data_IF_094902869031
#
_entry.id   IF_094902869031
#
_cell.length_a   1.000
_cell.length_b   1.000
_cell.length_c   1.000
_cell.angle_alpha   90.00
_cell.angle_beta   90.00
_cell.angle_gamma   90.00
#
_symmetry.space_group_name_H-M   'P 1'
#
loop_
_entity.id
_entity.type
_entity.pdbx_description
1 polymer ?
#
# COMPACT_ATOMS: atom_id res chain seq x y z
N UNK A 1 23.57 5.14 -8.35
CA UNK A 1 23.91 6.35 -7.50
C UNK A 1 24.62 5.90 -6.77
N UNK A 2 25.61 6.18 -5.94
CA UNK A 2 25.81 6.12 -4.56
C UNK A 2 25.10 7.21 -3.44
N UNK A 3 24.59 6.51 -1.99
CA UNK A 3 24.22 6.79 -1.67
C UNK A 3 24.06 8.51 -1.10
N UNK A 4 25.79 8.94 -1.04
CA UNK A 4 25.86 10.40 -1.23
C UNK A 4 24.98 11.42 -1.71
N UNK A 5 24.73 10.56 -2.81
CA UNK A 5 23.68 12.05 -4.04
C UNK A 5 22.35 12.04 -3.02
N UNK A 6 21.29 11.44 -2.48
CA UNK A 6 20.30 11.32 -2.14
C UNK A 6 20.51 12.21 -0.51
N UNK A 7 21.48 12.33 0.14
CA UNK A 7 21.45 13.07 1.69
C UNK A 7 20.53 14.27 1.27
N UNK A 8 20.17 15.15 0.51
CA UNK A 8 19.73 16.46 0.91
C UNK A 8 18.42 16.03 0.59
N UNK A 9 18.45 15.15 -0.48
CA UNK A 9 16.73 14.68 -1.19
C UNK A 9 15.96 13.55 -0.11
N UNK A 10 16.56 13.26 0.38
CA UNK A 10 16.42 12.47 1.77
C UNK A 10 15.78 13.63 2.79
N UNK A 11 16.56 14.30 3.00
CA UNK A 11 15.78 15.73 4.00
C UNK A 11 14.89 16.47 3.17
N UNK A 12 14.69 16.42 2.38
CA UNK A 12 13.11 17.15 1.82
C UNK A 12 12.46 16.32 1.56
N UNK A 13 12.39 14.86 1.27
CA UNK A 13 11.36 13.89 1.73
C UNK A 13 10.94 13.91 3.01
N UNK A 14 11.81 13.59 4.17
CA UNK A 14 11.45 13.57 5.53
C UNK A 14 10.83 15.22 5.64
N UNK A 15 10.98 15.82 5.26
CA UNK A 15 10.25 17.16 5.83
C UNK A 15 9.17 17.15 5.12
N UNK A 16 8.57 16.52 4.27
CA UNK A 16 7.33 16.71 3.37
C UNK A 16 6.89 14.83 4.01
N UNK A 17 7.30 14.49 4.05
CA UNK A 17 6.56 13.63 5.50
C UNK A 17 6.08 13.84 6.72
N UNK A 18 7.06 14.90 7.39
CA UNK A 18 6.13 15.01 8.15
C UNK A 18 5.59 16.63 8.54
N UNK A 19 5.60 17.57 7.63
CA UNK A 19 4.76 18.52 7.44
C UNK A 19 3.43 18.00 6.47
N UNK A 20 3.64 17.75 5.42
CA UNK A 20 2.98 17.45 4.45
C UNK A 20 1.69 16.83 4.36
N UNK A 21 2.20 15.43 5.20
CA UNK A 21 1.61 14.13 4.60
C UNK A 21 1.21 13.91 6.64
N UNK A 22 1.74 13.94 7.34
CA UNK A 22 1.99 13.52 8.96
C UNK A 22 1.50 14.96 9.33
N UNK A 23 1.14 16.01 8.79
CA UNK A 23 0.65 17.34 9.29
C UNK A 23 1.19 17.38 10.88
N UNK A 24 2.70 17.20 11.19
CA UNK A 24 3.13 17.30 12.64
C UNK A 24 3.21 18.91 12.66
N UNK A 25 3.25 19.25 14.50
CA UNK A 25 3.74 20.29 15.11
C UNK A 25 4.40 20.85 15.43
N UNK A 26 4.60 22.19 15.83
CA UNK A 26 5.23 22.19 17.38
C UNK A 26 4.86 22.04 18.58
N UNK A 27 5.79 21.52 19.45
CA UNK A 27 4.88 20.34 20.30
C UNK A 27 4.35 19.37 20.62
N UNK A 28 4.17 18.54 19.38
CA UNK A 28 3.60 17.52 19.64
C UNK A 28 5.13 16.17 19.81
N UNK A 29 4.43 15.32 20.41
CA UNK A 29 5.06 14.18 20.45
C UNK A 29 5.29 13.02 19.47
N UNK A 30 6.17 13.26 18.95
CA UNK A 30 6.24 12.34 17.20
C UNK A 30 7.73 11.24 17.65
N UNK A 31 6.72 10.21 18.12
CA UNK A 31 7.27 8.40 18.18
C UNK A 31 7.61 8.23 16.56
N UNK A 32 8.86 7.75 16.51
CA UNK A 32 9.44 7.25 15.76
C UNK A 32 10.00 5.60 15.48
N UNK A 33 9.48 4.61 15.44
CA UNK A 33 9.90 3.04 15.38
C UNK A 33 10.42 2.63 14.46
N UNK A 34 11.71 1.75 15.05
CA UNK A 34 12.18 1.29 14.05
C UNK A 34 12.96 0.02 14.29
N UNK A 35 13.20 -0.64 13.84
CA UNK A 35 13.83 -2.50 13.87
C UNK A 35 15.41 -2.41 13.63
N UNK A 36 15.62 -3.60 13.72
CA UNK A 36 17.42 -3.45 13.50
C UNK A 36 17.27 -3.95 11.97
N UNK A 37 16.24 -4.21 11.42
CA UNK A 37 16.64 -4.28 10.02
C UNK A 37 16.10 -3.02 8.87
N UNK A 38 15.97 -1.69 9.65
CA UNK A 38 15.52 -0.79 9.13
C UNK A 38 16.51 0.34 8.73
N UNK A 39 16.45 0.72 7.59
CA UNK A 39 17.54 1.80 7.36
C UNK A 39 17.52 3.18 7.62
N UNK A 40 17.92 3.32 8.71
CA UNK A 40 18.40 4.32 9.48
C UNK A 40 18.50 5.51 9.61
N UNK A 41 19.36 5.85 8.28
CA UNK A 41 19.62 7.23 7.38
C UNK A 41 18.01 7.92 6.65
N UNK A 42 16.58 6.90 6.72
CA UNK A 42 15.36 7.61 6.67
C UNK A 42 15.56 7.99 8.28
N UNK A 43 15.00 7.18 9.28
CA UNK A 43 14.82 7.35 10.46
C UNK A 43 15.08 8.80 10.81
N UNK A 44 16.93 8.69 10.72
CA UNK A 44 17.33 10.18 11.52
C UNK A 44 16.70 11.00 10.12
N UNK A 45 17.10 11.15 9.40
CA UNK A 45 16.11 11.92 8.30
C UNK A 45 14.64 12.87 9.00
N UNK A 46 13.71 12.18 9.17
CA UNK A 46 12.47 11.91 9.77
C UNK A 46 12.26 12.38 11.44
N UNK A 47 13.57 12.31 12.14
CA UNK A 47 13.31 12.56 13.15
C UNK A 47 14.39 13.96 13.42
N UNK A 48 15.71 14.53 12.43
CA UNK A 48 15.55 15.82 12.41
C UNK A 48 14.88 16.77 11.82
N UNK A 49 14.08 16.20 10.86
CA UNK A 49 12.39 16.98 9.93
C UNK A 49 11.25 17.11 11.54
N UNK A 50 11.16 16.20 11.95
CA UNK A 50 10.29 16.79 12.99
C UNK A 50 11.01 17.89 14.57
N UNK A 51 11.98 17.53 14.74
CA UNK A 51 12.82 18.62 15.59
C UNK A 51 12.70 19.90 14.89
N UNK A 52 13.21 20.08 13.70
CA UNK A 52 13.41 21.48 12.73
C UNK A 52 11.94 22.24 13.17
N UNK A 53 10.78 21.74 12.88
CA UNK A 53 9.49 22.01 13.31
C UNK A 53 9.38 22.53 14.66
N UNK A 54 10.04 22.30 15.36
CA UNK A 54 10.00 22.22 16.93
C UNK A 54 8.95 21.12 17.82
N UNK A 55 8.74 20.40 17.01
CA UNK A 55 7.99 18.86 17.76
C UNK A 55 9.29 18.08 18.58
N UNK A 56 8.50 17.02 19.12
CA UNK A 56 9.70 16.39 20.49
C UNK A 56 9.83 14.87 19.57
N UNK A 57 10.53 14.90 18.56
CA UNK A 57 10.75 13.53 18.01
C UNK A 57 11.19 12.33 18.98
N UNK A 58 10.97 11.23 19.52
CA UNK A 58 11.31 10.08 20.35
C UNK A 58 11.68 9.00 18.81
N UNK A 59 12.83 8.59 19.27
CA UNK A 59 13.44 7.54 18.27
C UNK A 59 13.44 6.21 19.38
N UNK A 60 12.71 5.13 18.93
CA UNK A 60 13.31 4.22 19.98
C UNK A 60 13.62 2.98 18.46
N UNK A 61 14.66 2.38 18.93
CA UNK A 61 14.96 1.31 18.02
C UNK A 61 14.73 -0.10 18.74
N UNK A 62 14.36 -1.38 18.36
CA UNK A 62 14.51 -2.36 19.20
C UNK A 62 14.70 -3.88 18.04
N UNK A 63 14.68 -5.09 18.80
CA UNK A 63 15.33 -6.33 17.71
C UNK A 63 13.93 -6.19 16.85
N UNK A 64 13.92 -7.01 15.33
CA UNK A 64 13.06 -7.01 15.00
C UNK A 64 12.36 -8.30 15.12
N UNK A 65 11.02 -8.05 15.05
CA UNK A 65 10.10 -9.38 15.25
C UNK A 65 9.90 -10.45 14.74
N UNK A 66 9.42 -11.69 15.00
CA UNK A 66 9.32 -12.43 14.13
C UNK A 66 8.43 -12.62 12.86
N UNK A 67 7.37 -11.91 12.83
CA UNK A 67 6.00 -11.55 12.15
C UNK A 67 5.47 -10.45 12.04
N UNK A 68 5.12 -9.99 11.19
CA UNK A 68 3.92 -9.11 11.30
C UNK A 68 2.76 -9.07 11.95
N UNK A 69 2.64 -7.73 12.32
CA UNK A 69 1.52 -7.85 12.94
C UNK A 69 1.60 -8.29 14.69
N UNK A 70 2.79 -8.67 14.94
CA UNK A 70 3.13 -8.95 16.45
C UNK A 70 3.24 -8.02 17.30
N UNK A 71 2.60 -7.94 18.48
CA UNK A 71 3.05 -7.37 19.31
C UNK A 71 4.78 -6.41 19.65
N UNK A 72 5.06 -5.07 19.91
CA UNK A 72 6.72 -4.89 20.29
C UNK A 72 6.62 -5.38 21.50
N UNK A 73 7.63 -4.94 21.91
CA UNK A 73 8.40 -5.08 24.01
C UNK A 73 7.55 -4.10 24.07
N UNK A 74 7.04 -4.32 25.54
CA UNK A 74 5.86 -3.69 26.49
C UNK A 74 7.10 -2.16 26.00
N UNK A 75 8.08 -1.42 26.37
CA UNK A 75 8.44 -0.26 26.52
C UNK A 75 8.22 0.81 25.00
N UNK A 76 8.07 -0.49 23.84
CA UNK A 76 7.95 0.39 22.79
C UNK A 76 6.43 0.56 22.65
N UNK A 77 5.35 -0.62 22.79
CA UNK A 77 3.76 -0.29 23.18
C UNK A 77 3.46 0.40 24.41
N UNK A 78 4.28 0.98 24.92
CA UNK A 78 4.22 2.06 25.91
C UNK A 78 3.83 3.66 25.15
N UNK A 79 5.66 3.68 24.77
CA UNK A 79 5.49 5.01 24.29
C UNK A 79 4.43 5.28 22.99
N UNK A 80 4.42 4.29 22.55
CA UNK A 80 3.63 4.84 21.17
C UNK A 80 1.82 4.83 21.59
N UNK A 81 1.50 4.39 22.29
CA UNK A 81 0.14 4.45 22.65
C UNK A 81 0.13 6.46 23.83
N UNK A 82 0.89 6.89 23.89
CA UNK A 82 1.34 8.26 24.23
C UNK A 82 1.55 9.30 23.13
N UNK A 83 1.74 8.88 21.43
CA UNK A 83 2.30 9.66 20.57
C UNK A 83 1.03 10.44 20.77
N UNK A 84 1.42 11.92 19.70
CA UNK A 84 0.55 12.54 19.04
C UNK A 84 0.75 12.29 17.73
N UNK A 85 2.15 11.76 17.32
CA UNK A 85 1.92 11.34 15.93
C UNK A 85 3.01 9.82 15.83
N UNK A 86 2.69 8.41 15.60
CA UNK A 86 3.64 8.08 15.57
C UNK A 86 3.84 7.29 13.91
N UNK A 87 5.29 7.59 13.41
CA UNK A 87 5.84 7.11 12.35
C UNK A 87 6.40 5.56 12.69
N UNK A 88 5.92 4.98 11.94
CA UNK A 88 6.79 3.06 11.90
C UNK A 88 7.43 2.97 10.65
N UNK A 89 8.94 2.55 10.91
CA UNK A 89 9.77 2.02 9.97
C UNK A 89 10.07 0.45 10.28
N UNK A 90 10.11 0.13 10.98
CA UNK A 90 9.97 -1.31 11.22
C UNK A 90 9.89 -1.90 10.06
N UNK A 91 10.51 -3.19 9.93
CA UNK A 91 10.53 -3.90 8.93
C UNK A 91 9.20 -5.01 8.77
N UNK A 92 8.71 -5.39 9.89
CA UNK A 92 7.55 -6.30 10.43
C UNK A 92 6.90 -4.78 10.89
N UNK A 93 5.42 -4.56 10.17
CA UNK A 93 4.61 -3.97 11.00
C UNK A 93 3.94 -4.47 11.71
N UNK A 94 3.50 -3.12 12.70
CA UNK A 94 2.84 -3.67 13.62
C UNK A 94 1.42 -3.44 13.94
N UNK A 95 0.84 -3.24 12.57
CA UNK A 95 -0.35 -2.31 12.48
C UNK A 95 -1.14 -3.68 13.05
N UNK A 96 -2.49 -3.48 13.86
CA UNK A 96 -3.92 -4.41 13.78
C UNK A 96 -3.21 -5.10 15.44
N UNK A 97 -2.13 -4.86 15.83
CA UNK A 97 -1.93 -5.44 17.19
C UNK A 97 -2.38 -4.29 18.47
N UNK A 98 -2.18 -4.67 19.57
CA UNK A 98 -2.89 -4.22 20.89
C UNK A 98 -2.12 -2.59 20.83
N UNK A 99 -0.96 -2.56 20.73
CA UNK A 99 -0.72 -1.37 20.97
C UNK A 99 -0.71 -0.22 20.00
N UNK A 100 -1.08 -0.73 18.83
CA UNK A 100 -1.73 -0.10 17.64
C UNK A 100 -3.12 0.08 17.95
N UNK A 101 -3.83 -0.42 18.21
CA UNK A 101 -5.16 -0.05 18.58
C UNK A 101 -5.63 0.55 19.68
N UNK A 102 -4.56 0.76 20.84
CA UNK A 102 -4.25 1.76 22.04
C UNK A 102 -3.98 3.12 21.10
N UNK A 103 -2.94 3.41 20.58
CA UNK A 103 -2.71 4.47 19.81
C UNK A 103 -3.24 5.17 19.17
N UNK A 104 -4.21 4.38 17.83
CA UNK A 104 -5.31 4.60 17.38
C UNK A 104 -6.35 5.10 18.30
N UNK A 105 -6.64 4.55 19.07
CA UNK A 105 -7.83 5.26 19.85
C UNK A 105 -7.56 6.16 21.10
N UNK A 106 -6.49 6.10 21.69
CA UNK A 106 -6.21 7.49 22.10
C UNK A 106 -5.89 9.00 21.00
N UNK A 107 -6.12 8.58 19.97
CA UNK A 107 -6.16 9.67 18.69
C UNK A 107 -4.31 10.02 18.09
N UNK A 108 -3.60 9.23 17.95
CA UNK A 108 -2.52 9.10 18.03
C UNK A 108 -2.88 9.40 15.95
N UNK A 109 -2.44 9.96 15.18
CA UNK A 109 -2.09 10.05 13.08
C UNK A 109 -0.65 9.24 13.53
N UNK A 110 -1.32 8.14 12.61
CA UNK A 110 -0.01 6.66 12.62
C UNK A 110 -0.01 6.86 10.60
N UNK A 111 1.39 6.11 10.90
CA UNK A 111 1.59 6.07 9.49
C UNK A 111 2.87 4.54 9.49
N UNK A 112 2.43 3.60 8.46
CA UNK A 112 2.94 2.66 8.46
C UNK A 112 4.02 2.68 7.19
N UNK A 113 5.73 2.69 6.91
CA UNK A 113 6.60 3.06 6.51
C UNK A 113 7.74 1.81 6.25
N UNK A 114 7.16 0.15 6.02
CA UNK A 114 7.81 -0.59 6.67
C UNK A 114 8.77 -0.41 5.52
N UNK A 115 9.73 -0.81 5.80
CA UNK A 115 10.88 -1.55 5.03
C UNK A 115 11.48 0.13 3.60
N UNK A 116 11.01 1.00 4.13
CA UNK A 116 11.45 2.58 3.76
C UNK A 116 13.39 2.04 3.83
N UNK A 117 13.41 2.88 2.49
CA UNK A 117 14.78 3.01 2.28
C UNK A 117 14.96 4.65 2.00
N UNK A 118 16.02 5.24 2.15
CA UNK A 118 16.00 6.40 1.14
C UNK A 118 15.88 6.32 -0.05
N UNK A 119 15.70 5.26 -0.83
CA UNK A 119 15.37 5.54 -2.92
C UNK A 119 13.91 5.36 -2.28
N UNK A 120 13.35 4.64 -2.07
CA UNK A 120 11.83 4.80 -1.76
C UNK A 120 11.39 5.75 -1.02
N UNK A 121 11.99 6.51 -0.29
CA UNK A 121 11.38 8.25 0.19
C UNK A 121 11.68 9.02 -0.32
N UNK A 122 12.65 8.93 -1.09
CA UNK A 122 12.85 10.09 -2.22
C UNK A 122 11.85 10.08 -3.13
N UNK A 123 11.48 8.53 -4.19
CA UNK A 123 10.86 8.73 -5.23
C UNK A 123 9.26 8.60 -4.32
N UNK A 124 8.96 7.71 -3.86
CA UNK A 124 7.49 7.81 -3.49
C UNK A 124 6.75 9.05 -2.66
N UNK A 125 7.68 9.98 -1.94
CA UNK A 125 7.63 11.26 -1.59
C UNK A 125 7.88 12.36 -1.72
N UNK A 126 9.60 12.69 -1.70
CA UNK A 126 9.88 13.22 -2.00
C UNK A 126 10.16 14.30 -3.32
N UNK A 127 9.90 13.39 -4.52
CA UNK A 127 10.15 13.99 -6.09
C UNK A 127 8.39 14.21 -6.19
N UNK A 128 7.13 13.79 -5.07
CA UNK A 128 6.01 13.90 -5.57
C UNK A 128 5.54 15.11 -5.51
N UNK A 129 4.84 15.68 -6.24
CA UNK A 129 4.01 16.96 -6.19
C UNK A 129 2.80 16.07 -5.69
N UNK A 130 2.83 16.21 -3.82
CA UNK A 130 2.12 15.11 -2.98
C UNK A 130 0.52 15.82 -3.06
N UNK A 131 -0.18 17.08 -3.02
CA UNK A 131 -0.99 17.47 -3.41
C UNK A 131 -2.25 17.26 -4.21
N UNK A 132 -0.75 16.92 -5.75
CA UNK A 132 -1.59 16.82 -6.73
C UNK A 132 -1.56 15.03 -6.83
N UNK A 133 -0.83 14.45 -5.99
CA UNK A 133 -0.96 12.99 -5.89
C UNK A 133 -2.69 12.92 -5.03
N UNK A 134 -2.99 13.50 -4.01
CA UNK A 134 -3.96 13.40 -3.23
C UNK A 134 -5.00 13.46 -3.54
N UNK A 135 -5.02 14.75 -4.51
CA UNK A 135 -6.24 15.66 -5.06
C UNK A 135 -6.61 14.19 -6.91
N UNK A 136 -5.67 13.55 -7.05
CA UNK A 136 -5.68 12.22 -8.15
C UNK A 136 -6.43 11.19 -7.82
N UNK A 137 -5.93 11.13 -6.22
CA UNK A 137 -6.53 10.06 -5.51
C UNK A 137 -8.04 9.58 -4.92
N UNK A 138 -8.60 11.33 -5.03
CA UNK A 138 -10.09 11.37 -4.45
C UNK A 138 -10.25 11.40 -5.50
N UNK A 139 -10.25 11.61 -6.55
CA UNK A 139 -10.84 12.03 -8.00
C UNK A 139 -10.65 10.19 -9.10
N UNK A 140 -9.67 9.10 -8.26
CA UNK A 140 -9.79 8.14 -8.76
C UNK A 140 -10.95 7.04 -8.02
N UNK A 141 -10.83 7.64 -6.65
CA UNK A 141 -11.50 7.48 -5.97
C UNK A 141 -13.31 7.36 -5.51
N UNK A 142 -13.90 9.05 -6.33
CA UNK A 142 -14.93 9.06 -6.98
C UNK A 142 -15.27 8.30 -8.47
N UNK A 143 -14.38 8.00 -8.87
CA UNK A 143 -14.64 7.24 -10.13
C UNK A 143 -15.12 6.36 -10.05
N UNK A 144 -13.92 5.00 -9.24
CA UNK A 144 -14.17 3.65 -8.89
C UNK A 144 -15.59 3.76 -8.07
N UNK A 145 -16.09 4.80 -6.84
CA UNK A 145 -17.26 4.07 -6.51
C UNK A 145 -18.49 4.64 -7.14
N UNK A 146 -18.56 5.04 -8.10
CA UNK A 146 -19.69 5.54 -9.03
C UNK A 146 -19.76 4.63 -10.05
N UNK A 147 -18.93 3.81 -10.05
CA UNK A 147 -18.91 2.85 -11.19
C UNK A 147 -19.69 1.03 -11.06
N UNK A 148 -20.40 0.90 -11.65
CA UNK A 148 -21.27 -0.43 -11.13
C UNK A 148 -20.31 -1.69 -11.65
N UNK A 149 -20.32 -1.60 -13.10
CA UNK A 149 -19.00 -3.06 -13.24
C UNK A 149 -18.22 -2.50 -13.19
N UNK A 150 -17.14 -3.24 -13.02
CA UNK A 150 -15.25 -2.74 -13.36
C UNK A 150 -15.10 -4.71 -13.71
N UNK A 151 -13.74 -4.18 -15.06
CA UNK A 151 -13.63 -4.82 -15.90
C UNK A 151 -11.95 -4.76 -15.76
N UNK A 152 -11.06 -6.16 -15.86
CA UNK A 152 -9.57 -5.61 -16.00
C UNK A 152 -9.19 -6.89 -16.74
N UNK A 153 -8.39 -6.38 -17.44
CA UNK A 153 -7.85 -7.15 -18.76
C UNK A 153 -6.37 -7.12 -18.88
N UNK A 154 -5.49 -7.46 -19.24
CA UNK A 154 -4.15 -7.06 -20.27
C UNK A 154 -3.79 -8.55 -21.03
N UNK A 155 -2.33 -8.45 -21.40
CA UNK A 155 -2.17 -9.03 -22.66
C UNK A 155 -1.54 -10.37 -22.32
N UNK A 156 -1.06 -10.74 -20.82
CA UNK A 156 -0.73 -12.03 -19.97
C UNK A 156 -1.79 -12.75 -19.76
N UNK A 157 -2.98 -12.74 -19.80
CA UNK A 157 -4.12 -12.99 -19.95
C UNK A 157 -4.97 -13.14 -18.61
N UNK A 158 -4.56 -11.78 -17.88
CA UNK A 158 -5.42 -11.25 -16.55
C UNK A 158 -7.23 -10.96 -17.91
N UNK A 159 -7.98 -11.43 -17.38
CA UNK A 159 -9.28 -11.38 -17.33
C UNK A 159 -10.44 -11.29 -16.46
N UNK A 160 -10.80 -10.06 -15.81
CA UNK A 160 -11.51 -9.76 -14.11
C UNK A 160 -12.70 -9.61 -14.82
N UNK A 161 -14.10 -9.72 -14.21
CA UNK A 161 -15.26 -9.22 -14.43
C UNK A 161 -15.71 -9.21 -12.90
N UNK A 162 -16.07 -8.19 -12.02
CA UNK A 162 -16.89 -7.67 -11.12
C UNK A 162 -17.78 -6.23 -10.99
N UNK A 163 -18.72 -6.66 -10.12
CA UNK A 163 -19.66 -5.89 -9.62
C UNK A 163 -19.57 -4.44 -8.84
N UNK A 164 -19.77 -3.27 -8.66
CA UNK A 164 -18.86 -2.57 -7.46
C UNK A 164 -20.20 -2.33 -6.33
N UNK A 165 -21.64 -2.04 -6.93
CA UNK A 165 -22.78 -1.36 -6.35
C UNK A 165 -22.57 -1.96 -4.83
N UNK A 166 -23.09 -0.59 -4.41
CA UNK A 166 -22.86 -0.40 -2.74
C UNK A 166 -21.39 -0.46 -1.70
N UNK A 167 -20.42 -0.52 -2.59
CA UNK A 167 -19.05 -0.63 -2.13
C UNK A 167 -18.53 0.34 -1.85
N UNK A 168 -17.46 0.36 -0.82
CA UNK A 168 -17.00 1.59 -0.46
C UNK A 168 -15.21 1.57 -1.14
N UNK A 169 -15.02 2.90 -1.25
CA UNK A 169 -13.48 3.21 -2.19
C UNK A 169 -13.11 3.62 -0.96
N UNK A 170 -11.68 3.11 -0.71
CA UNK A 170 -10.99 4.16 0.00
C UNK A 170 -9.70 4.66 -0.42
N UNK A 171 -9.10 5.78 -0.13
CA UNK A 171 -8.28 6.76 -0.66
C UNK A 171 -7.21 6.67 0.88
N UNK A 172 -6.32 5.90 0.58
CA UNK A 172 -5.68 5.42 2.25
C UNK A 172 -4.28 6.18 2.54
N UNK A 173 -3.92 6.86 0.84
CA UNK A 173 -2.57 8.17 1.28
C UNK A 173 -3.57 9.26 1.00
N UNK A 174 -3.98 9.90 2.11
CA UNK A 174 -4.51 11.47 2.32
C UNK A 174 -3.67 11.87 3.36
N UNK A 175 -3.76 13.10 3.44
CA UNK A 175 -2.54 13.91 4.65
C UNK A 175 -3.05 13.13 5.93
N UNK A 176 -2.49 12.89 7.41
CA UNK A 176 -2.95 12.61 8.61
C UNK A 176 -3.83 14.05 9.22
N UNK A 177 -4.80 13.69 8.29
CA UNK A 177 -5.97 15.40 8.82
C UNK A 177 -6.38 14.29 10.37
N UNK A 178 -7.16 13.72 10.43
CA UNK A 178 -8.15 12.93 11.33
C UNK A 178 -7.11 11.93 12.14
N UNK A 179 -7.39 12.65 13.74
CA UNK A 179 -7.05 11.84 15.04
C UNK A 179 -7.19 10.37 15.06
N UNK A 180 -6.54 10.13 15.51
CA UNK A 180 -7.23 8.03 15.33
C UNK A 180 -7.15 7.49 14.04
N UNK A 181 -6.61 8.34 13.47
CA UNK A 181 -7.11 7.25 11.55
C UNK A 181 -5.49 6.96 10.79
N UNK A 182 -4.99 5.70 10.91
CA UNK A 182 -3.80 5.83 10.36
C UNK A 182 -4.07 6.25 8.53
N UNK A 183 -2.88 6.40 8.07
CA UNK A 183 -2.57 6.89 6.74
C UNK A 183 -1.55 5.62 6.02
N UNK A 184 -1.67 5.24 5.28
CA UNK A 184 -0.89 4.69 4.05
C UNK A 184 -0.05 5.58 3.14
N UNK A 185 1.43 4.78 2.38
CA UNK A 185 1.81 5.59 1.52
C UNK A 185 0.89 6.04 0.57
N UNK A 186 1.07 7.24 0.02
CA UNK A 186 0.46 8.23 -0.89
C UNK A 186 0.47 7.19 -2.47
N UNK A 187 -0.61 7.15 -3.29
CA UNK A 187 -0.54 6.82 -4.65
C UNK A 187 -1.26 5.17 -4.96
N UNK A 188 -2.21 5.08 -3.61
CA UNK A 188 -3.14 3.89 -3.86
C UNK A 188 -4.88 4.47 -3.15
N UNK A 189 -5.61 3.47 -4.14
CA UNK A 189 -6.93 3.66 -3.49
C UNK A 189 -7.88 2.36 -3.73
N UNK A 190 -8.39 1.61 -2.81
CA UNK A 190 -8.80 0.34 -2.52
C UNK A 190 -9.88 -0.34 -2.22
N UNK A 191 -10.21 -0.86 -2.91
CA UNK A 191 -12.13 -1.33 -2.56
C UNK A 191 -12.19 -2.44 -2.84
N UNK A 192 -13.33 -3.61 -2.47
CA UNK A 192 -13.93 -5.00 -2.65
C UNK A 192 -15.22 -4.24 -3.17
N UNK A 193 -14.91 -5.31 -4.61
CA UNK A 193 -16.15 -5.30 -5.50
C UNK A 193 -17.40 -6.51 -4.64
N UNK A 194 -18.69 -6.79 -4.82
CA UNK A 194 -19.26 -7.81 -4.54
C UNK A 194 -18.71 -9.13 -4.62
N UNK A 195 -18.64 -9.90 -3.66
CA UNK A 195 -17.32 -10.75 -3.80
C UNK A 195 -18.31 -12.16 -4.70
N UNK A 196 -19.18 -12.08 -4.41
CA UNK A 196 -19.98 -13.34 -5.45
C UNK A 196 -19.62 -12.94 -6.69
N UNK A 197 -19.84 -11.68 -6.99
CA UNK A 197 -19.59 -11.26 -9.24
C UNK A 197 -18.67 -11.39 -9.22
N UNK A 198 -17.23 -11.66 -8.44
CA UNK A 198 -15.76 -11.90 -8.83
C UNK A 198 -15.55 -12.75 -9.86
N UNK A 199 -15.43 -13.34 -10.98
CA UNK A 199 -15.09 -13.54 -12.26
C UNK A 199 -14.14 -13.79 -13.12
N UNK A 200 -12.61 -14.79 -13.27
CA UNK A 200 -12.21 -14.76 -14.30
C UNK A 200 -11.04 -15.16 -13.43
N UNK A 201 -9.99 -14.54 -14.37
CA UNK A 201 -8.63 -14.94 -14.74
C UNK A 201 -7.77 -13.44 -13.58
N UNK A 202 -6.71 -14.08 -12.78
CA UNK A 202 -5.64 -12.99 -12.30
C UNK A 202 -4.20 -13.40 -12.82
N UNK A 203 -3.30 -12.51 -13.23
CA UNK A 203 -2.12 -13.12 -14.04
C UNK A 203 -1.49 -11.71 -13.28
N UNK A 204 -0.44 -12.22 -11.99
CA UNK A 204 0.52 -11.61 -11.54
C UNK A 204 1.49 -11.53 -12.46
N UNK A 205 2.34 -10.57 -12.53
CA UNK A 205 3.57 -10.48 -13.57
C UNK A 205 4.50 -9.05 -13.14
N UNK A 206 4.38 -8.76 -11.99
CA UNK A 206 5.37 -7.65 -11.52
C UNK A 206 5.95 -8.24 -9.62
N UNK A 207 5.00 -8.59 -8.91
CA UNK A 207 5.31 -8.53 -7.61
C UNK A 207 3.89 -9.64 -7.26
N UNK A 208 4.80 -10.44 -5.95
CA UNK A 208 3.99 -11.40 -4.99
C UNK A 208 4.18 -11.62 -3.64
N UNK A 209 3.74 -10.84 -2.25
CA UNK A 209 4.18 -10.92 -1.24
C UNK A 209 3.08 -10.92 -0.54
N UNK A 210 3.11 -11.50 1.28
CA UNK A 210 3.62 -12.52 1.40
C UNK A 210 3.69 -13.52 0.19
N UNK A 211 4.21 -14.57 0.35
CA UNK A 211 5.46 -15.38 1.10
C UNK A 211 6.65 -14.56 0.52
N UNK A 212 7.99 -14.51 1.70
CA UNK A 212 8.94 -13.68 1.76
C UNK A 212 9.90 -14.45 0.51
N UNK A 213 9.69 -15.61 0.34
CA UNK A 213 10.33 -16.50 -1.03
C UNK A 213 10.36 -15.76 -2.03
N UNK A 214 9.41 -15.16 -2.67
CA UNK A 214 8.81 -14.64 -3.60
C UNK A 214 9.24 -13.01 -4.09
N UNK A 215 8.59 -12.15 -3.41
CA UNK A 215 8.98 -10.69 -3.88
C UNK A 215 8.31 -10.14 -5.09
N UNK A 216 9.66 -9.95 -6.25
CA UNK A 216 9.92 -10.02 -7.62
C UNK A 216 9.51 -11.21 -8.10
N UNK A 217 8.77 -10.98 -9.26
CA UNK A 217 8.29 -11.75 -9.90
C UNK A 217 9.17 -12.25 -11.30
N UNK A 218 9.85 -13.40 -11.54
CA UNK A 218 10.71 -13.91 -12.51
C UNK A 218 9.95 -14.61 -13.80
N UNK A 219 8.28 -15.11 -13.59
CA UNK A 219 7.60 -15.55 -14.20
C UNK A 219 5.83 -15.28 -13.71
N UNK A 220 4.88 -15.04 -14.52
CA UNK A 220 3.81 -15.18 -14.19
C UNK A 220 3.24 -15.80 -13.38
N UNK A 221 2.37 -15.51 -12.42
CA UNK A 221 1.57 -16.14 -11.41
C UNK A 221 -0.01 -16.13 -12.00
N UNK A 222 -0.79 -17.08 -12.31
CA UNK A 222 -1.91 -17.17 -13.05
C UNK A 222 -2.86 -17.95 -11.89
N UNK A 223 -3.93 -17.42 -11.60
CA UNK A 223 -4.82 -17.88 -10.90
C UNK A 223 -6.34 -17.31 -11.38
N UNK A 224 -6.87 -18.47 -11.26
CA UNK A 224 -8.58 -18.53 -12.02
C UNK A 224 -9.50 -18.67 -10.62
N UNK A 225 -10.14 -17.89 -11.34
CA UNK A 225 -11.44 -17.15 -9.64
C UNK A 225 -12.68 -17.50 -10.06
N UNK A 226 -13.31 -17.75 -9.25
CA UNK A 226 -15.23 -18.07 -9.49
C UNK A 226 -15.18 -17.28 -7.77
N UNK A 227 -16.72 -16.67 -7.90
CA UNK A 227 -17.71 -16.12 -6.78
C UNK A 227 -16.47 -15.53 -5.98
N UNK A 228 -15.28 -14.73 -6.08
CA UNK A 228 -14.22 -14.04 -5.08
C UNK A 228 -13.15 -15.31 -4.79
N UNK A 229 -12.79 -16.14 -4.98
CA UNK A 229 -12.57 -17.85 -4.44
C UNK A 229 -11.44 -18.32 -5.46
N UNK A 230 -10.11 -18.12 -5.13
CA UNK A 230 -9.07 -18.70 -5.94
C UNK A 230 -9.50 -20.62 -5.95
N UNK A 231 -9.76 -20.92 -7.32
CA UNK A 231 -9.62 -22.29 -7.22
C UNK A 231 -8.92 -22.98 -7.85
N UNK A 232 -7.96 -22.47 -8.84
CA UNK A 232 -6.50 -22.94 -9.39
C UNK A 232 -5.56 -21.96 -9.32
N UNK A 233 -4.50 -22.22 -8.86
CA UNK A 233 -2.80 -21.34 -9.31
C UNK A 233 -2.26 -22.60 -10.59
N UNK A 234 -1.73 -21.56 -11.35
CA UNK A 234 -0.58 -22.26 -12.42
C UNK A 234 0.58 -21.11 -12.87
N UNK A 235 1.79 -21.77 -13.28
CA UNK A 235 2.84 -21.02 -12.91
C UNK A 235 3.98 -22.16 -13.40
N UNK A 236 5.09 -21.25 -13.44
CA UNK A 236 6.58 -21.96 -12.77
C UNK A 236 6.84 -21.99 -11.08
N UNK A 237 7.76 -21.82 -10.92
CA UNK A 237 8.26 -22.49 -9.44
C UNK A 237 7.63 -21.40 -8.47
N UNK A 238 7.41 -20.21 -8.84
CA UNK A 238 6.89 -18.99 -7.69
C UNK A 238 5.50 -19.44 -7.25
N UNK A 239 4.72 -19.99 -8.58
CA UNK A 239 3.16 -20.38 -8.30
C UNK A 239 3.33 -21.69 -8.01
N UNK A 240 4.22 -22.29 -7.49
CA UNK A 240 4.39 -23.40 -6.71
C UNK A 240 4.61 -23.25 -5.44
N UNK A 241 5.16 -22.44 -5.23
CA UNK A 241 5.89 -21.33 -3.88
C UNK A 241 4.69 -20.67 -3.11
N UNK A 242 3.90 -20.00 -3.76
CA UNK A 242 2.40 -19.88 -3.76
C UNK A 242 1.48 -20.73 -2.97
N UNK A 243 1.47 -21.22 -3.89
CA UNK A 243 0.46 -22.79 -3.64
C UNK A 243 0.68 -23.21 -2.61
N UNK A 244 2.03 -23.76 -1.99
CA UNK A 244 2.33 -24.38 -0.87
C UNK A 244 1.70 -23.46 0.22
N UNK A 245 2.53 -21.92 -0.07
CA UNK A 245 2.27 -21.20 0.91
C UNK A 245 0.48 -20.60 1.37
N UNK A 246 -0.27 -20.88 0.47
CA UNK A 246 -1.74 -20.75 1.13
C UNK A 246 -2.18 -22.39 1.85
N UNK A 247 -1.67 -23.37 0.91
CA UNK A 247 -2.31 -24.17 1.45
C UNK A 247 -1.72 -24.37 3.27
N UNK A 248 -0.76 -24.23 3.45
CA UNK A 248 0.39 -24.26 5.19
C UNK A 248 -0.71 -23.98 5.81
N UNK A 249 -1.81 -22.88 5.64
CA UNK A 249 -2.28 -21.93 6.93
C UNK A 249 -3.75 -23.28 7.17
N UNK A 250 -4.07 -24.15 6.03
CA UNK A 250 -5.26 -25.11 6.48
C UNK A 250 -6.69 -24.42 6.57
N UNK A 251 -6.67 -22.76 5.99
CA UNK A 251 -7.49 -21.92 5.88
C UNK A 251 -8.62 -21.69 4.97
N UNK A 252 -9.37 -22.09 4.76
CA UNK A 252 -10.30 -21.94 3.44
C UNK A 252 -10.24 -20.01 2.98
N UNK A 253 -10.59 -19.06 3.92
CA UNK A 253 -10.47 -18.28 3.69
C UNK A 253 -9.10 -17.37 3.07
N UNK A 254 -8.01 -18.22 3.72
CA UNK A 254 -6.85 -18.03 2.48
C UNK A 254 -6.75 -17.47 0.69
N UNK A 255 -7.82 -18.50 0.03
CA UNK A 255 -7.94 -18.26 -1.21
C UNK A 255 -9.12 -17.28 -1.72
N UNK A 256 -9.41 -16.30 -0.51
CA UNK A 256 -10.53 -15.61 -1.13
C UNK A 256 -9.97 -13.98 -1.10
N UNK A 257 -10.63 -13.39 -2.28
CA UNK A 257 -10.21 -12.28 -3.08
C UNK A 257 -10.48 -11.15 -1.87
N UNK A 258 -9.48 -10.34 -1.34
CA UNK A 258 -9.86 -9.62 -0.61
C UNK A 258 -10.00 -7.90 -0.82
N UNK A 259 -9.50 -7.63 -1.85
CA UNK A 259 -9.80 -5.95 -2.27
C UNK A 259 -9.25 -6.14 -3.53
N UNK A 260 -8.87 -5.22 -4.51
CA UNK A 260 -8.64 -4.26 -5.19
C UNK A 260 -8.21 -3.29 -5.31
N UNK A 261 -6.54 -2.49 -5.90
CA UNK A 261 -6.45 -1.46 -5.76
C UNK A 261 -5.53 -0.72 -7.11
N UNK A 262 -6.22 0.06 -7.36
CA UNK A 262 -4.73 1.63 -8.66
C UNK A 262 -3.85 1.91 -7.57
N UNK A 263 -2.49 1.36 -8.09
CA UNK A 263 -1.05 2.06 -8.12
C UNK A 263 -0.90 3.20 -9.02
N UNK A 264 -1.17 4.61 -8.68
CA UNK A 264 -0.45 5.56 -9.22
C UNK A 264 -0.14 6.51 -8.92
N UNK A 265 1.26 5.92 -7.72
CA UNK A 265 2.10 7.11 -7.52
C UNK A 265 3.54 7.00 -8.30
N UNK A 266 3.60 8.33 -9.16
CA UNK A 266 4.70 8.71 -10.45
C UNK A 266 6.01 8.45 -9.64
N UNK A 267 6.34 8.09 -8.72
CA UNK A 267 7.90 8.02 -7.80
C UNK A 267 8.07 6.31 -8.14
N UNK A 268 6.79 5.57 -8.37
CA UNK A 268 7.24 4.13 -8.62
C UNK A 268 6.87 3.68 -9.93
N UNK A 269 7.96 3.37 -10.94
CA UNK A 269 7.93 2.96 -12.35
C UNK A 269 8.00 1.41 -12.84
N UNK A 270 8.45 0.77 -11.64
CA UNK A 270 8.68 -0.53 -12.17
C UNK A 270 8.91 -1.46 -10.68
N UNK A 271 8.42 -2.49 -10.43
CA UNK A 271 8.71 -3.37 -9.21
C UNK A 271 10.35 -4.08 -8.68
N UNK A 272 10.24 -3.82 -7.49
CA UNK A 272 11.30 -3.82 -6.89
C UNK A 272 11.44 -5.07 -6.09
N UNK A 273 10.09 -5.80 -5.25
CA UNK A 273 9.80 -7.22 -4.79
C UNK A 273 9.93 -6.23 -3.39
N UNK A 274 9.50 -5.42 -3.42
CA UNK A 274 8.73 -4.81 -1.83
C UNK A 274 7.66 -3.99 -2.11
N UNK A 275 6.30 -4.64 -1.37
CA UNK A 275 5.14 -4.52 -1.55
C UNK A 275 4.74 -3.76 -1.37
N UNK A 276 5.05 -2.81 -0.47
CA UNK A 276 4.02 -1.11 -0.14
C UNK A 276 5.29 -0.42 -0.91
N UNK A 277 5.49 -0.83 -1.91
CA UNK A 277 6.08 0.07 -2.64
C UNK A 277 5.61 0.06 -4.42
N UNK A 278 5.33 -1.46 -4.25
CA UNK A 278 5.01 -2.70 -5.79
C UNK A 278 3.46 -2.10 -6.29
N UNK A 279 2.65 -2.51 -4.92
CA UNK A 279 1.22 -1.91 -4.66
C UNK A 279 1.44 -0.65 -5.68
N UNK A 280 2.13 0.10 -5.50
CA UNK A 280 1.64 1.87 -5.64
C UNK A 280 2.43 2.11 -7.12
N UNK A 281 2.55 1.10 -8.11
CA UNK A 281 3.33 1.24 -9.23
C UNK A 281 2.13 1.96 -9.86
N UNK A 282 3.19 2.96 -10.90
CA UNK A 282 1.69 4.02 -11.91
C UNK A 282 1.43 3.34 -13.17
N UNK A 283 0.05 3.05 -12.75
CA UNK A 283 -0.58 2.20 -13.80
C UNK A 283 -0.44 0.63 -13.74
N UNK A 284 -0.84 0.33 -12.12
CA UNK A 284 -0.69 -1.01 -12.02
C UNK A 284 -2.03 -1.16 -10.86
N UNK A 285 -2.60 -2.36 -11.39
CA UNK A 285 -3.38 -2.96 -10.40
C UNK A 285 -3.09 -4.12 -9.69
N UNK A 286 -3.46 -3.68 -8.47
CA UNK A 286 -2.74 -4.78 -6.86
C UNK A 286 -4.08 -5.51 -6.78
N UNK A 287 -3.91 -6.94 -5.85
CA UNK A 287 -4.95 -7.29 -5.97
C UNK A 287 -4.75 -8.27 -4.11
N UNK A 288 -5.34 -7.99 -3.43
CA UNK A 288 -5.09 -8.49 -2.48
C UNK A 288 -5.87 -9.81 -2.05
N UNK A 289 -5.42 -10.84 -1.59
CA UNK A 289 -6.40 -12.00 -0.77
C UNK A 289 -5.66 -12.90 0.66
N UNK A 290 -6.68 -13.53 1.00
CA UNK A 290 -7.15 -14.00 2.70
C UNK A 290 -8.07 -12.80 3.40
N UNK A 291 -7.01 -12.53 4.26
CA UNK A 291 -7.86 -11.76 5.34
C UNK A 291 -8.37 -9.95 4.84
N UNK A 292 -9.45 -10.11 4.46
CA UNK A 292 -10.31 -8.95 4.30
C UNK A 292 -10.45 -7.55 5.41
N UNK A 293 -9.73 -6.35 5.79
CA UNK A 293 -10.23 -5.48 6.44
C UNK A 293 -11.26 -4.74 6.40
N UNK A 294 -12.11 -4.60 7.93
CA UNK A 294 -13.24 -3.77 7.98
C UNK A 294 -13.70 -2.47 7.12
N UNK A 295 -12.34 -2.22 7.36
CA UNK A 295 -11.95 -0.63 6.22
C UNK A 295 -12.63 -0.97 5.02
N UNK A 296 -13.01 -1.33 4.56
CA UNK A 296 -13.34 -1.62 3.04
C UNK A 296 -14.40 -2.67 2.93
N UNK A 297 -16.11 -1.44 2.52
CA UNK A 297 -17.22 -1.87 2.57
C UNK A 297 -17.79 -3.31 1.79
N UNK A 298 -17.27 -4.24 2.09
CA UNK A 298 -17.48 -5.82 1.64
C UNK A 298 -17.75 -6.55 2.79
N UNK A 299 -18.08 -8.06 2.60
CA UNK A 299 -18.19 -8.63 3.64
C UNK A 299 -16.78 -8.79 4.46
N UNK A 300 -16.76 -8.51 5.84
CA UNK A 300 -15.66 -8.87 6.73
C UNK A 300 -15.21 -10.16 6.99
N UNK A 301 -14.01 -10.63 6.72
CA UNK A 301 -13.45 -12.44 7.32
C UNK A 301 -12.06 -12.34 8.05
N UNK A 302 -11.87 -12.74 8.76
CA UNK A 302 -10.40 -13.16 9.14
C UNK A 302 -10.31 -14.15 8.25
N UNK A 303 -8.72 -14.28 7.72
CA UNK A 303 -7.96 -15.18 7.37
C UNK A 303 -6.69 -15.25 7.80
N UNK A 304 -6.06 -16.31 8.31
CA UNK A 304 -4.73 -16.78 8.89
C UNK A 304 -3.71 -15.82 8.35
N UNK A 305 -4.08 -14.96 6.91
CA UNK A 305 -2.33 -14.47 6.80
C UNK A 305 -3.01 -13.30 5.82
N UNK A 306 -2.66 -12.54 4.85
CA UNK A 306 -3.35 -11.46 3.59
C UNK A 306 -1.82 -11.45 2.84
N UNK A 307 -1.94 -11.65 1.41
CA UNK A 307 -0.93 -11.28 0.60
C UNK A 307 -1.17 -10.65 -0.42
N UNK A 308 -0.37 -9.79 -1.29
CA UNK A 308 -1.07 -8.75 -2.11
C UNK A 308 0.23 -9.23 -3.23
N UNK A 309 -0.68 -9.18 -4.62
CA UNK A 309 0.06 -9.83 -6.14
C UNK A 309 -0.04 -8.13 -7.13
N UNK A 310 0.77 -8.13 -7.64
CA UNK A 310 0.60 -7.28 -8.78
C UNK A 310 0.38 -7.41 -10.14
N UNK A 311 -0.71 -6.77 -10.99
CA UNK A 311 -0.44 -6.79 -12.26
C UNK A 311 0.20 -5.09 -12.98
N UNK A 312 1.23 -5.63 -13.86
CA UNK A 312 1.81 -3.98 -13.70
C UNK A 312 1.30 -3.08 -14.95
N UNK A 313 0.65 -3.83 -16.06
CA UNK A 313 -0.26 -2.90 -17.00
C UNK A 313 -1.42 -3.68 -17.55
N UNK A 314 -2.48 -3.34 -16.55
CA UNK A 314 -4.03 -3.89 -17.06
C UNK A 314 -4.16 -2.47 -17.71
N UNK A 315 -5.32 -3.02 -18.27
CA UNK A 315 -6.53 -2.26 -19.06
C UNK A 315 -7.88 -2.51 -18.08
N UNK A 316 -8.11 -1.11 -17.99
CA UNK A 316 -9.04 -1.15 -16.91
C UNK A 316 -10.78 -0.77 -17.29
N UNK A 317 -11.86 -1.14 -17.32
CA UNK A 317 -12.79 -0.31 -17.93
C UNK A 317 -13.85 -0.59 -16.73
N UNK A 318 -14.53 0.86 -16.37
CA UNK A 318 -15.84 1.30 -15.81
C UNK A 318 -16.84 1.54 -16.23
N UNK A 319 -17.69 0.63 -16.14
CA UNK A 319 -19.37 0.65 -16.83
C UNK A 319 -18.61 0.77 -18.43
N UNK A 320 -18.01 0.01 -18.84
CA UNK A 320 -17.65 0.08 -20.39
C UNK A 320 -16.73 1.26 -20.94
N UNK A 321 -16.56 2.19 -19.94
CA UNK A 321 -15.47 3.47 -20.78
C UNK A 321 -14.05 2.97 -19.66
N UNK A 322 -12.86 3.04 -20.93
CA UNK A 322 -11.75 3.03 -20.69
C UNK A 322 -11.00 3.95 -19.13
N UNK A 323 -10.67 3.58 -17.98
CA UNK A 323 -10.25 4.59 -17.21
C UNK A 323 -8.49 4.82 -17.66
N UNK A 324 -8.13 3.21 -17.63
CA UNK A 324 -6.86 2.97 -18.32
C UNK A 324 -6.68 2.03 -19.15
N UNK A 325 -5.28 2.18 -19.89
CA UNK A 325 -4.93 0.97 -21.11
C UNK A 325 -3.54 0.46 -21.34
N UNK A 326 -2.96 -0.36 -21.08
CA UNK A 326 -1.93 -1.13 -20.98
C UNK A 326 -1.07 -0.58 -19.94
N UNK A 327 -1.79 0.21 -18.87
CA UNK A 327 -0.71 1.07 -17.53
C UNK A 327 -1.04 2.54 -17.98
N UNK A 328 -1.81 2.97 -18.58
CA UNK A 328 -1.66 4.53 -19.16
C UNK A 328 -3.11 4.70 -19.23
N UNK A 329 -3.44 6.03 -18.68
CA UNK A 329 -4.40 6.43 -18.17
C UNK A 329 -5.20 6.97 -19.57
N UNK A 330 -6.41 6.78 -20.13
CA UNK A 330 -7.09 7.41 -21.38
C UNK A 330 -8.48 7.95 -20.76
N UNK A 331 -8.65 8.35 -19.63
CA UNK A 331 -9.72 8.77 -18.89
C UNK A 331 -9.26 10.52 -19.14
N UNK A 332 -10.21 11.58 -19.73
CA UNK A 332 -9.45 12.73 -19.88
C UNK A 332 -9.03 13.81 -18.57
N UNK A 333 -9.40 13.61 -17.34
CA UNK A 333 -8.98 14.01 -16.27
C UNK A 333 -8.27 13.30 -15.48
N UNK A 334 -7.92 12.30 -15.25
CA UNK A 334 -6.96 11.50 -15.37
C UNK A 334 -5.58 12.13 -15.95
N UNK A 335 -5.39 11.90 -17.97
CA UNK A 335 -4.58 12.76 -18.14
C UNK A 335 -4.08 13.66 -18.07
N UNK A 336 -5.00 15.17 -17.31
CA UNK A 336 -4.71 16.47 -16.73
C UNK A 336 -3.75 15.96 -15.43
N UNK A 337 -4.26 15.10 -14.60
CA UNK A 337 -3.49 15.20 -13.13
C UNK A 337 -2.49 14.15 -13.74
N UNK A 338 -1.90 13.39 -14.68
CA UNK A 338 -0.74 12.64 -14.97
C UNK A 338 0.20 13.65 -15.42
N UNK A 339 -0.33 14.63 -16.09
CA UNK A 339 0.79 15.74 -16.46
C UNK A 339 0.87 16.94 -15.49
N UNK A 340 -0.04 17.20 -14.73
CA UNK A 340 0.12 17.80 -13.74
C UNK A 340 1.19 17.40 -12.56
N UNK A 341 1.17 15.83 -12.44
CA UNK A 341 2.35 15.39 -11.82
C UNK A 341 3.53 14.90 -12.44
N UNK A 342 3.52 15.34 -13.58
CA UNK A 342 4.96 15.17 -14.52
C UNK A 342 5.26 14.35 -14.98
N UNK A 343 4.45 13.30 -15.01
CA UNK A 343 3.91 11.97 -15.59
C UNK A 343 4.79 11.52 -17.21
N UNK A 344 5.67 10.77 -16.97
CA UNK A 344 6.34 10.85 -18.79
C UNK A 344 5.34 10.24 -19.70
N UNK A 345 5.39 10.82 -20.79
CA UNK A 345 4.49 10.05 -22.03
C UNK A 345 2.97 10.96 -21.88
N UNK A 346 2.67 11.44 -20.76
CA UNK A 346 1.31 12.59 -20.96
C UNK A 346 1.51 13.71 -21.33
#
# INVERSE_FOLDING_TARGET
MTEEYLSCEVQLAAMKLVKDVMLVKPGENVVITADTATDMRVVEAVMKAAYSIRANPILIKYPITGKAFEEPVYPVANAVSSADVWIEFAYYCVMHSPCFQKAIGNGARYTCLCGMDVIMLVNTIGRVKYDVLVSFGEYLTEKVQNADEIIVCDNNGTNLKAFNRGRRVKHSGQPAIKKGYPVMLGGQVSWCPVEETIEGTIVFDAALFPPDEIGLLREPVRLELKEGCVLEIKGGTQAEIFKRWLASFGDSNMYRLAHYSLGFNPGVLSATGRIVEDERIFGCIEFGIGSQGASLMGAFWNAASHTDGVVSKPTILLDGEVLEENGIYKEKTCVEYCKKLGVAGY
#
